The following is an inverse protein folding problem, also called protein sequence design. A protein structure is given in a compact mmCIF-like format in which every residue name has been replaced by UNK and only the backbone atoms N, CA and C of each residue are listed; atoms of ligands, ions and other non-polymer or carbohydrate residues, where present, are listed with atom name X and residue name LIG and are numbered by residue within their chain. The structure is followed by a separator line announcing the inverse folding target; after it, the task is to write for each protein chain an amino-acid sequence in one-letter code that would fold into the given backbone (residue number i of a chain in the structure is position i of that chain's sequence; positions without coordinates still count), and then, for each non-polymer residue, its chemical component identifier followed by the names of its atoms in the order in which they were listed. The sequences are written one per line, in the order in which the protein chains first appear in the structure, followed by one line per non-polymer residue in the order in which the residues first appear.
data_IF_187909025538
#
_entry.id   IF_187909025538
#
_cell.length_a   1.000
_cell.length_b   1.000
_cell.length_c   1.000
_cell.angle_alpha   90.00
_cell.angle_beta   90.00
_cell.angle_gamma   90.00
#
_symmetry.space_group_name_H-M   'P 1'
#
loop_
_entity.id
_entity.type
_entity.pdbx_description
1 polymer ?
#
# COMPACT_ATOMS: atom_id res chain seq x y z
N UNK A 1 49.10 55.70 -17.51
CA UNK A 1 48.31 54.86 -18.85
C UNK A 1 49.58 53.86 -18.94
N UNK A 2 49.14 52.64 -18.87
CA UNK A 2 49.34 51.79 -19.14
C UNK A 2 48.21 50.39 -19.41
N UNK A 3 47.28 49.97 -20.75
CA UNK A 3 46.72 48.91 -20.52
C UNK A 3 47.38 47.50 -20.74
N UNK A 4 46.53 46.53 -19.89
CA UNK A 4 47.00 44.77 -20.08
C UNK A 4 45.97 44.33 -19.94
N UNK A 5 45.26 43.71 -21.32
CA UNK A 5 44.44 42.66 -21.58
C UNK A 5 44.93 41.36 -21.24
N UNK A 6 43.73 40.16 -21.22
CA UNK A 6 44.05 39.16 -21.56
C UNK A 6 43.61 38.49 -19.92
N UNK A 7 42.91 37.83 -19.46
CA UNK A 7 42.45 36.46 -20.01
C UNK A 7 41.12 36.12 -19.42
N UNK A 8 40.83 35.73 -20.04
CA UNK A 8 39.32 34.62 -20.04
C UNK A 8 39.77 33.41 -18.74
N UNK A 9 39.00 33.12 -17.86
CA UNK A 9 39.42 31.39 -17.46
C UNK A 9 37.84 31.33 -16.58
N UNK A 10 36.74 30.97 -17.24
CA UNK A 10 35.31 30.73 -16.66
C UNK A 10 35.25 29.12 -16.60
N UNK A 11 35.99 29.27 -15.44
CA UNK A 11 35.65 27.54 -14.43
C UNK A 11 35.05 27.24 -14.78
N UNK A 12 33.19 26.88 -14.96
CA UNK A 12 32.03 26.38 -14.48
C UNK A 12 32.27 25.34 -14.93
N UNK A 13 32.30 24.59 -13.78
CA UNK A 13 32.65 22.83 -13.62
C UNK A 13 30.97 22.36 -13.85
N UNK A 14 30.93 21.52 -14.77
CA UNK A 14 29.66 20.78 -14.83
C UNK A 14 30.27 19.69 -14.07
N UNK A 15 29.45 19.22 -13.18
CA UNK A 15 29.20 18.05 -12.58
C UNK A 15 28.50 17.18 -13.69
N UNK A 16 29.07 16.55 -14.62
CA UNK A 16 28.50 15.53 -14.95
C UNK A 16 27.94 14.12 -14.14
N UNK A 17 27.10 14.41 -13.79
CA UNK A 17 26.16 13.28 -12.96
C UNK A 17 26.26 12.40 -14.48
N UNK A 18 26.49 11.02 -14.29
CA UNK A 18 26.21 9.99 -15.24
C UNK A 18 24.57 9.44 -14.81
N UNK A 19 23.70 9.88 -15.72
CA UNK A 19 22.16 9.17 -15.78
C UNK A 19 22.35 8.04 -16.59
N UNK A 20 22.50 7.23 -15.59
CA UNK A 20 22.58 5.24 -16.30
C UNK A 20 21.00 5.68 -17.54
N UNK A 21 21.48 5.05 -18.44
CA UNK A 21 20.61 4.80 -19.39
C UNK A 21 19.54 3.21 -19.21
N UNK A 22 18.72 3.24 -18.69
CA UNK A 22 17.89 2.25 -18.30
C UNK A 22 17.46 2.47 -19.61
N UNK A 23 17.81 0.95 -20.47
CA UNK A 23 17.01 0.31 -21.54
C UNK A 23 17.91 -0.19 -22.49
N UNK A 24 18.49 -1.65 -22.38
CA UNK A 24 18.92 -2.13 -23.34
C UNK A 24 17.90 -2.82 -24.38
N UNK A 25 17.64 -1.73 -25.38
CA UNK A 25 16.97 -1.93 -26.51
C UNK A 25 17.96 -1.70 -27.33
N UNK A 26 18.98 -2.77 -27.68
CA UNK A 26 20.10 -2.47 -29.24
C UNK A 26 19.65 -3.68 -29.73
N UNK A 27 19.07 -4.37 -30.26
CA UNK A 27 18.32 -5.67 -31.01
C UNK A 27 17.23 -5.85 -31.61
N UNK A 28 16.25 -4.77 -31.36
CA UNK A 28 14.98 -5.17 -31.83
C UNK A 28 14.20 -4.44 -33.33
N UNK A 29 14.60 -4.86 -34.60
CA UNK A 29 14.26 -4.32 -35.76
C UNK A 29 12.64 -4.30 -36.10
N UNK A 30 12.24 -5.23 -35.54
CA UNK A 30 10.38 -5.41 -36.18
C UNK A 30 9.76 -5.75 -35.16
N UNK A 31 9.99 -5.30 -33.77
CA UNK A 31 8.76 -5.47 -32.52
C UNK A 31 7.85 -4.61 -32.31
N UNK A 32 6.42 -4.81 -32.42
CA UNK A 32 5.71 -3.79 -31.94
C UNK A 32 5.37 -4.20 -30.36
N UNK A 33 5.98 -4.23 -29.73
CA UNK A 33 5.73 -4.51 -28.30
C UNK A 33 4.86 -3.86 -27.86
N UNK A 34 3.32 -4.09 -27.79
CA UNK A 34 2.97 -3.97 -26.62
C UNK A 34 3.49 -3.98 -25.16
N UNK A 35 3.89 -3.54 -24.85
CA UNK A 35 4.73 -3.40 -23.01
C UNK A 35 3.60 -3.08 -22.42
N UNK A 36 2.30 -3.50 -21.98
CA UNK A 36 1.74 -3.98 -20.67
C UNK A 36 2.21 -4.70 -20.11
N UNK A 37 3.38 -4.62 -19.53
CA UNK A 37 4.16 -4.77 -18.28
C UNK A 37 3.39 -4.61 -17.15
N UNK A 38 2.53 -5.17 -17.05
CA UNK A 38 1.48 -5.21 -15.63
C UNK A 38 2.79 -5.32 -14.78
N UNK A 39 3.83 -4.22 -14.47
CA UNK A 39 4.62 -4.39 -12.62
C UNK A 39 3.66 -4.53 -11.96
N UNK A 40 3.13 -5.58 -11.13
CA UNK A 40 2.39 -5.84 -10.15
C UNK A 40 3.00 -5.17 -9.18
N UNK A 41 3.54 -4.12 -9.02
CA UNK A 41 4.04 -3.24 -7.77
C UNK A 41 3.29 -3.77 -6.36
N UNK A 42 3.96 -4.61 -5.71
CA UNK A 42 3.38 -4.73 -4.08
C UNK A 42 3.51 -3.46 -3.59
N UNK A 43 2.55 -2.72 -3.00
CA UNK A 43 2.94 -1.29 -1.56
C UNK A 43 2.27 -2.88 -0.52
N UNK A 44 3.30 -2.14 0.68
CA UNK A 44 3.42 -2.66 1.39
C UNK A 44 3.24 -1.02 3.12
N UNK A 45 3.22 -0.08 2.27
CA UNK A 45 2.35 0.88 3.34
C UNK A 45 1.35 0.91 3.99
N UNK A 46 0.80 0.42 4.36
CA UNK A 46 -0.04 -0.15 5.55
C UNK A 46 -0.03 0.29 6.81
N UNK A 47 -0.98 0.78 7.40
CA UNK A 47 -1.22 1.08 9.45
C UNK A 47 -1.96 -0.39 9.52
N UNK A 48 -1.59 -0.82 10.71
CA UNK A 48 -2.33 -1.64 11.51
C UNK A 48 -2.94 -1.04 12.92
N UNK A 49 -3.96 -1.23 13.83
CA UNK A 49 -4.57 -0.55 14.83
C UNK A 49 -5.57 -2.08 15.12
N UNK A 50 -5.95 -1.99 17.06
CA UNK A 50 -6.59 -2.80 17.21
C UNK A 50 -5.82 -3.96 17.92
N UNK A 51 -6.83 -5.12 17.91
CA UNK A 51 -6.45 -6.49 18.38
C UNK A 51 -5.30 -7.24 17.63
N UNK A 52 -4.21 -6.94 18.35
CA UNK A 52 -2.99 -7.35 17.54
C UNK A 52 -3.42 -9.53 17.03
N UNK A 53 -4.23 -9.99 18.05
CA UNK A 53 -4.55 -11.55 18.04
C UNK A 53 -5.57 -11.58 16.56
N UNK A 54 -5.73 -10.90 15.85
CA UNK A 54 -6.79 -10.60 14.70
C UNK A 54 -5.82 -9.99 14.19
N UNK A 55 -5.17 -9.22 13.97
CA UNK A 55 -4.81 -8.25 13.18
C UNK A 55 -3.52 -9.74 12.22
N UNK A 56 -3.50 -8.94 10.87
CA UNK A 56 -2.47 -9.86 10.23
C UNK A 56 -0.72 -9.12 10.60
N UNK A 57 -0.37 -10.59 10.50
CA UNK A 57 1.40 -10.28 10.71
C UNK A 57 1.77 -9.71 9.85
N UNK A 58 1.67 -9.04 8.32
CA UNK A 58 1.58 -8.60 7.47
C UNK A 58 0.47 -8.34 6.53
N UNK A 59 0.46 -7.02 5.53
CA UNK A 59 -0.18 -6.80 4.97
C UNK A 59 0.50 -5.94 3.68
N UNK A 60 0.07 -6.17 2.18
CA UNK A 60 -0.08 -5.25 1.69
C UNK A 60 -0.67 -5.64 0.36
N UNK A 61 -0.56 -4.93 -0.83
CA UNK A 61 -1.75 -5.01 -1.93
C UNK A 61 -0.78 -5.11 -3.24
N UNK A 62 -1.89 -5.38 -4.34
CA UNK A 62 -1.69 -4.64 -5.12
C UNK A 62 -2.57 -4.08 -5.77
N UNK A 63 -2.59 -3.79 -7.48
CA UNK A 63 -3.95 -2.71 -7.99
C UNK A 63 -5.27 -3.04 -7.63
N UNK A 64 -5.56 -4.52 -7.54
CA UNK A 64 -6.76 -5.20 -7.85
C UNK A 64 -7.16 -6.16 -6.02
N UNK A 65 -5.89 -5.95 -5.33
CA UNK A 65 -6.11 -7.48 -4.58
C UNK A 65 -5.34 -6.95 -3.06
N UNK A 66 -5.80 -7.35 -1.46
CA UNK A 66 -4.95 -7.21 -0.45
C UNK A 66 -4.48 -8.57 0.13
N UNK A 67 -3.32 -8.62 0.48
CA UNK A 67 -2.97 -10.18 0.48
C UNK A 67 -2.63 -9.44 2.44
N UNK A 68 -2.76 -10.60 3.03
CA UNK A 68 -2.68 -10.72 4.63
C UNK A 68 -2.21 -11.93 5.22
N UNK A 69 -1.24 -11.97 5.29
CA UNK A 69 -0.46 -13.15 6.16
C UNK A 69 -0.75 -13.35 7.45
N UNK A 70 -1.06 -14.17 8.13
CA UNK A 70 -1.70 -15.09 9.71
C UNK A 70 -0.64 -15.90 9.75
N UNK A 71 -0.51 -15.73 11.26
CA UNK A 71 0.50 -16.92 11.81
C UNK A 71 0.16 -18.17 11.42
N UNK A 72 0.67 -19.21 11.36
CA UNK A 72 0.35 -20.56 10.78
C UNK A 72 -0.94 -21.28 11.94
N UNK A 73 -1.97 -21.39 11.37
CA UNK A 73 -2.80 -22.69 12.00
C UNK A 73 -3.56 -21.83 12.55
N UNK A 74 -3.57 -19.79 12.23
CA UNK A 74 -4.45 -18.84 13.06
C UNK A 74 -5.49 -18.63 11.30
N UNK A 75 -6.96 -19.10 12.16
CA UNK A 75 -8.13 -18.60 10.94
C UNK A 75 -8.03 -17.10 11.05
N UNK A 76 -8.21 -17.14 9.64
CA UNK A 76 -8.81 -15.46 9.43
C UNK A 76 -9.94 -15.11 10.04
N UNK A 77 -10.14 -13.71 10.56
CA UNK A 77 -11.63 -13.12 10.86
C UNK A 77 -11.91 -12.75 9.67
N UNK A 78 -13.34 -12.18 10.18
CA UNK A 78 -14.13 -11.59 8.98
C UNK A 78 -13.55 -10.35 8.72
N UNK A 79 -13.79 -10.08 7.33
CA UNK A 79 -12.89 -8.94 6.53
C UNK A 79 -13.78 -8.26 6.29
N UNK A 80 -13.75 -6.85 6.12
CA UNK A 80 -14.98 -6.03 5.35
C UNK A 80 -13.97 -4.63 5.32
N UNK A 81 -14.32 -4.36 3.87
CA UNK A 81 -13.84 -3.06 2.93
C UNK A 81 -14.34 -1.94 3.70
N UNK A 82 -13.82 -0.87 4.59
CA UNK A 82 -14.68 0.55 4.79
C UNK A 82 -14.25 1.59 3.59
N UNK A 83 -15.24 1.94 3.49
CA UNK A 83 -15.28 3.05 1.91
C UNK A 83 -15.83 4.12 2.37
N UNK A 84 -16.11 5.10 1.57
CA UNK A 84 -16.59 6.49 1.67
C UNK A 84 -18.18 6.15 1.29
N UNK A 85 -18.40 4.89 1.12
CA UNK A 85 -19.67 4.44 0.32
C UNK A 85 -20.52 3.35 1.64
N UNK A 86 -19.45 3.46 2.36
CA UNK A 86 -19.89 2.25 3.57
C UNK A 86 -19.31 0.86 3.84
N UNK A 87 -19.20 0.17 4.35
CA UNK A 87 -19.21 -1.01 5.01
C UNK A 87 -19.07 -2.24 4.00
N UNK A 88 -18.31 -2.85 3.16
CA UNK A 88 -19.22 -4.39 2.43
C UNK A 88 -18.29 -5.27 3.01
N UNK A 89 -18.62 -6.23 3.24
CA UNK A 89 -18.16 -8.11 3.54
C UNK A 89 -17.36 -8.42 2.17
N UNK A 90 -16.56 -8.81 2.46
CA UNK A 90 -14.94 -9.63 1.43
C UNK A 90 -14.64 -11.16 2.08
N UNK A 91 -14.47 -11.71 0.44
CA UNK A 91 -14.76 -13.00 0.62
C UNK A 91 -13.07 -13.44 0.87
N UNK A 92 -12.61 -13.50 2.17
CA UNK A 92 -10.81 -14.40 1.70
C UNK A 92 -10.77 -15.53 0.94
N UNK A 93 -9.93 -15.87 0.57
CA UNK A 93 -9.55 -17.21 -0.56
C UNK A 93 -8.07 -17.23 0.16
N UNK A 94 -7.40 -18.53 0.21
CA UNK A 94 -6.06 -19.35 0.51
C UNK A 94 -5.42 -19.03 -0.89
N UNK A 95 -3.82 -18.25 -0.96
CA UNK A 95 -2.94 -18.16 -1.79
C UNK A 95 -1.94 -18.97 -1.05
N UNK A 96 -1.55 -20.22 -1.46
CA UNK A 96 -0.15 -20.45 -0.03
C UNK A 96 0.00 -20.05 1.24
N UNK A 97 0.62 -19.50 1.78
CA UNK A 97 1.00 -18.62 2.96
C UNK A 97 0.21 -17.76 3.64
N UNK A 98 -0.73 -16.56 2.51
CA UNK A 98 -1.62 -15.68 2.36
C UNK A 98 -3.07 -16.01 2.29
N UNK A 99 -3.71 -14.97 2.82
CA UNK A 99 -5.17 -14.81 2.75
C UNK A 99 -5.34 -13.81 1.63
N UNK A 100 -6.18 -13.95 0.62
CA UNK A 100 -6.33 -12.69 -0.32
C UNK A 100 -7.70 -12.39 -0.44
N UNK A 101 -8.09 -10.97 -0.76
CA UNK A 101 -9.06 -10.22 -0.93
C UNK A 101 -9.19 -9.67 -1.71
N UNK A 102 -10.01 -9.63 -2.74
CA UNK A 102 -10.48 -8.80 -4.12
C UNK A 102 -10.95 -7.42 -3.40
N UNK A 103 -10.05 -6.20 -3.36
CA UNK A 103 -10.59 -5.04 -3.20
C UNK A 103 -9.60 -3.62 -3.19
N UNK A 104 -9.65 -2.88 -3.61
CA UNK A 104 -8.67 -1.15 -3.75
C UNK A 104 -8.98 -0.90 -3.04
N UNK A 105 -9.83 -0.92 -1.65
CA UNK A 105 -10.34 0.10 -0.53
C UNK A 105 -8.70 0.09 0.70
N UNK A 106 -8.83 1.50 0.73
CA UNK A 106 -7.30 1.81 1.53
C UNK A 106 -7.66 1.49 3.08
N UNK A 107 -8.88 0.89 3.41
CA UNK A 107 -9.25 0.24 5.08
C UNK A 107 -10.15 -0.24 5.17
N UNK A 108 -9.59 -1.41 5.70
CA UNK A 108 -10.03 -2.58 6.23
C UNK A 108 -10.74 -2.90 7.97
N UNK A 109 -11.35 -3.48 7.71
CA UNK A 109 -11.87 -4.03 9.36
C UNK A 109 -12.05 -5.58 9.38
N UNK A 110 -11.06 -5.72 10.78
CA UNK A 110 -11.14 -7.17 10.93
C UNK A 110 -11.89 -7.40 11.51
N UNK A 111 -12.70 -8.37 11.73
CA UNK A 111 -13.36 -8.47 13.51
C UNK A 111 -13.93 -10.34 13.62
N UNK A 112 -13.98 -10.62 15.03
CA UNK A 112 -14.14 -11.49 15.15
C UNK A 112 -15.67 -11.41 16.42
N UNK A 113 -15.88 -12.16 16.74
CA UNK A 113 -17.47 -11.80 17.70
C UNK A 113 -16.84 -11.31 18.79
N UNK A 114 -15.83 -10.93 19.69
CA UNK A 114 -15.08 -10.21 21.18
C UNK A 114 -14.40 -9.31 20.12
N UNK A 115 -13.37 -9.58 19.09
CA UNK A 115 -12.07 -8.66 19.12
C UNK A 115 -12.78 -7.76 17.62
N UNK A 116 -11.73 -6.58 17.89
CA UNK A 116 -11.90 -5.47 15.91
C UNK A 116 -10.28 -5.34 15.85
N UNK A 117 -9.75 -5.21 14.87
CA UNK A 117 -8.67 -4.59 14.24
C UNK A 117 -8.92 -4.09 12.91
N UNK A 118 -7.87 -3.00 12.79
CA UNK A 118 -8.11 -2.02 11.19
C UNK A 118 -7.12 -2.28 10.41
N UNK A 119 -7.11 -2.27 9.09
CA UNK A 119 -5.42 -1.88 8.59
C UNK A 119 -5.93 -1.24 7.81
N UNK A 120 -5.20 0.03 7.41
CA UNK A 120 -5.49 0.97 6.28
C UNK A 120 -4.24 1.40 6.03
N UNK A 121 -4.28 2.12 4.62
CA UNK A 121 -3.18 3.08 4.07
C UNK A 121 -3.40 4.70 4.55
N UNK A 122 -2.27 5.27 4.31
CA UNK A 122 -2.88 6.81 4.96
C UNK A 122 -3.82 7.83 4.29
N UNK A 123 -4.48 7.30 2.87
CA UNK A 123 -5.63 7.74 2.63
C UNK A 123 -6.93 7.51 3.67
N UNK A 124 -6.62 5.90 3.77
CA UNK A 124 -7.77 5.18 4.54
C UNK A 124 -7.50 5.52 6.08
N UNK A 125 -6.64 6.25 6.52
CA UNK A 125 -6.35 5.94 8.17
C UNK A 125 -7.83 6.94 8.87
N UNK A 126 -8.13 8.27 7.93
CA UNK A 126 -9.33 8.85 8.63
C UNK A 126 -10.38 8.07 8.88
N UNK A 127 -11.12 7.42 7.67
CA UNK A 127 -11.81 6.18 7.87
C UNK A 127 -11.56 4.94 8.92
N UNK A 128 -10.99 4.43 8.88
CA UNK A 128 -10.81 3.40 9.95
C UNK A 128 -10.62 4.06 11.18
N UNK A 129 -10.18 5.22 11.51
CA UNK A 129 -10.16 5.70 12.98
C UNK A 129 -11.69 6.22 13.48
N UNK A 130 -12.02 6.78 12.22
CA UNK A 130 -13.69 7.31 12.44
C UNK A 130 -14.62 6.21 12.88
N UNK A 131 -14.37 5.31 12.15
CA UNK A 131 -15.17 3.62 12.17
C UNK A 131 -15.11 3.05 13.91
N UNK A 132 -13.61 2.85 14.24
CA UNK A 132 -13.03 2.53 15.34
C UNK A 132 -14.12 3.52 16.78
N UNK A 133 -13.96 4.57 16.58
CA UNK A 133 -14.00 5.76 17.35
C UNK A 133 -16.03 4.95 17.37
N UNK A 134 -17.00 4.84 16.19
CA UNK A 134 -18.16 4.71 16.46
C UNK A 134 -18.70 3.80 17.06
N UNK A 135 -17.56 2.20 16.54
CA UNK A 135 -18.12 1.41 17.83
C UNK A 135 -17.84 1.23 18.78
N UNK A 136 -17.02 1.73 19.09
CA UNK A 136 -16.69 2.07 20.81
C UNK A 136 -17.82 2.91 21.68
N UNK A 137 -18.44 3.89 21.01
CA UNK A 137 -19.00 4.86 21.48
C UNK A 137 -20.79 3.65 21.17
N UNK A 138 -21.26 3.06 20.26
CA UNK A 138 -22.55 1.96 20.70
C UNK A 138 -21.52 1.10 21.52
N UNK A 139 -20.74 0.42 21.69
CA UNK A 139 -20.69 -0.34 23.11
C UNK A 139 -20.80 0.26 24.10
N UNK A 140 -20.24 1.61 24.50
CA UNK A 140 -20.99 2.32 25.44
C UNK A 140 -22.67 2.42 25.68
N UNK A 141 -23.28 2.79 24.66
CA UNK A 141 -24.76 2.98 24.97
C UNK A 141 -25.48 1.61 25.24
N UNK A 142 -24.82 0.56 24.46
CA UNK A 142 -25.62 -0.91 25.00
C UNK A 142 -25.48 -1.30 26.51
N UNK A 143 -24.36 -0.91 27.19
CA UNK A 143 -24.39 -1.25 28.48
C UNK A 143 -24.61 -0.72 29.58
N UNK A 144 -25.65 0.78 29.22
CA UNK A 144 -26.40 1.56 30.05
C UNK A 144 -28.06 1.18 30.18
#
# INVERSE_FOLDING_TARGET
MYKIVSGLAVGVGLLSGCAAPSDSSWWDPMGNEVTTHEHYQFDFAWGLAGDEAIAPLQLFNNNQQVWLQYAPMTAPPAVFALTKQGVTTLTPYQQGAYWVVDTTAASLWLRTNASNAWAFRTEGEALAKAHATALLHQGRIERD
#
